data_IF_223632845970
#
_entry.id   IF_223632845970
#
_cell.length_a   1.000
_cell.length_b   1.000
_cell.length_c   1.000
_cell.angle_alpha   90.00
_cell.angle_beta   90.00
_cell.angle_gamma   90.00
#
_symmetry.space_group_name_H-M   'P 1'
#
loop_
_entity.id
_entity.type
_entity.pdbx_description
1 polymer ?
#
# COMPACT_ATOMS: atom_id res chain seq x y z
N UNK A 1 32.78 -7.81 -9.82
CA UNK A 1 31.77 -7.56 -8.67
C UNK A 1 31.80 -8.41 -7.83
N UNK A 2 32.08 -8.37 -6.83
CA UNK A 2 31.84 -9.15 -5.73
C UNK A 2 30.45 -9.11 -5.04
N UNK A 3 29.49 -9.78 -5.22
CA UNK A 3 27.96 -9.58 -4.90
C UNK A 3 27.97 -10.20 -3.26
N UNK A 4 27.55 -9.25 -2.23
CA UNK A 4 27.43 -10.13 -1.35
C UNK A 4 26.02 -10.72 -0.75
N UNK A 5 24.93 -10.38 -1.47
CA UNK A 5 24.21 -11.15 -0.93
C UNK A 5 23.80 -11.94 -2.81
N UNK A 6 23.10 -12.78 -2.32
CA UNK A 6 22.03 -13.57 -3.40
C UNK A 6 20.74 -13.23 -3.55
N UNK A 7 20.23 -13.10 -4.53
CA UNK A 7 18.76 -12.56 -5.31
C UNK A 7 17.56 -13.57 -5.13
N UNK A 8 16.69 -13.32 -4.76
CA UNK A 8 14.98 -14.60 -4.55
C UNK A 8 14.64 -13.61 -5.61
N UNK A 9 13.71 -13.49 -6.62
CA UNK A 9 12.62 -13.15 -7.46
C UNK A 9 11.45 -13.95 -7.23
N UNK A 10 10.25 -13.39 -6.59
CA UNK A 10 9.09 -14.31 -6.20
C UNK A 10 8.12 -13.68 -6.83
N UNK A 11 7.10 -14.49 -7.85
CA UNK A 11 6.05 -13.61 -8.08
C UNK A 11 4.76 -14.35 -7.11
N UNK A 12 4.15 -13.74 -6.09
CA UNK A 12 3.39 -14.17 -5.29
C UNK A 12 1.77 -14.26 -6.13
N UNK A 13 1.25 -15.19 -5.45
CA UNK A 13 -0.19 -15.64 -5.63
C UNK A 13 -1.28 -14.84 -4.91
N UNK A 14 -2.58 -14.27 -5.38
CA UNK A 14 -3.68 -14.37 -4.71
C UNK A 14 -3.10 -13.46 -3.10
N UNK A 15 -2.66 -12.07 -3.93
CA UNK A 15 -2.39 -10.70 -2.73
C UNK A 15 -3.80 -10.30 -2.41
N UNK A 16 -4.41 -9.88 -3.45
CA UNK A 16 -6.17 -9.61 -3.28
C UNK A 16 -6.99 -10.62 -2.33
N UNK A 17 -6.21 -11.32 -2.18
CA UNK A 17 -7.40 -12.53 -1.18
C UNK A 17 -7.15 -12.15 0.03
N UNK A 18 -6.09 -11.48 -0.02
CA UNK A 18 -5.24 -10.98 2.24
C UNK A 18 -3.90 -11.56 1.75
N UNK A 19 -3.35 -11.47 0.97
CA UNK A 19 -1.84 -11.59 1.09
C UNK A 19 -1.21 -13.39 1.27
N UNK A 20 -1.65 -13.84 0.81
CA UNK A 20 -2.08 -15.64 0.86
C UNK A 20 -0.69 -16.15 0.18
N UNK A 21 -0.09 -15.85 -0.98
CA UNK A 21 1.13 -15.99 -1.48
C UNK A 21 2.33 -15.94 -0.26
N UNK A 22 2.21 -14.67 -0.02
CA UNK A 22 3.50 -14.46 0.78
C UNK A 22 2.83 -14.78 2.34
N UNK A 23 2.14 -15.02 3.01
CA UNK A 23 1.88 -15.04 4.50
C UNK A 23 2.21 -16.72 4.51
N UNK A 24 2.03 -17.85 2.95
CA UNK A 24 2.56 -18.85 2.82
C UNK A 24 3.76 -18.99 3.01
N UNK A 25 4.57 -18.43 2.03
CA UNK A 25 5.74 -18.51 1.91
C UNK A 25 6.99 -17.85 3.32
N UNK A 26 6.01 -17.08 3.79
CA UNK A 26 6.41 -16.67 5.47
C UNK A 26 6.74 -18.07 6.70
N UNK A 27 5.48 -18.53 6.22
CA UNK A 27 4.85 -19.62 7.00
C UNK A 27 5.94 -21.14 6.93
N UNK A 28 6.05 -21.17 5.78
CA UNK A 28 6.48 -22.33 5.15
C UNK A 28 7.78 -22.00 4.06
N UNK A 29 8.91 -21.52 4.51
CA UNK A 29 9.81 -21.03 3.73
C UNK A 29 10.48 -21.62 2.85
N UNK A 30 11.25 -21.45 1.59
CA UNK A 30 12.17 -22.29 0.80
C UNK A 30 13.45 -22.08 1.45
N UNK A 31 13.70 -20.99 1.74
CA UNK A 31 14.82 -20.26 2.45
C UNK A 31 14.68 -20.25 3.69
N UNK A 32 15.83 -20.07 4.78
CA UNK A 32 15.94 -19.67 6.18
C UNK A 32 15.48 -18.28 6.04
N UNK A 33 14.08 -17.89 6.67
CA UNK A 33 14.22 -16.53 7.25
C UNK A 33 15.05 -15.36 7.49
N UNK A 34 15.86 -16.30 8.63
CA UNK A 34 17.42 -15.60 8.95
C UNK A 34 18.30 -15.04 8.31
N UNK A 35 17.88 -15.80 7.36
CA UNK A 35 19.12 -15.65 6.01
C UNK A 35 18.81 -14.41 4.93
N UNK A 36 17.01 -13.86 4.82
CA UNK A 36 16.59 -12.68 4.08
C UNK A 36 17.48 -11.37 4.89
N UNK A 37 18.35 -10.78 3.73
CA UNK A 37 18.78 -9.52 4.55
C UNK A 37 17.73 -8.28 4.54
N UNK A 38 16.64 -7.98 3.89
CA UNK A 38 15.45 -7.35 2.98
C UNK A 38 14.48 -8.15 1.97
N UNK A 39 13.04 -7.59 1.89
CA UNK A 39 12.51 -7.63 1.26
C UNK A 39 11.75 -6.74 0.12
N UNK A 40 12.29 -6.42 -0.60
CA UNK A 40 11.77 -5.46 -1.51
C UNK A 40 10.39 -5.53 -2.40
N UNK A 41 9.44 -4.81 -2.41
CA UNK A 41 8.04 -4.82 -3.04
C UNK A 41 7.86 -4.02 -4.20
N UNK A 42 7.53 -4.79 -5.05
CA UNK A 42 7.06 -3.36 -6.48
C UNK A 42 5.42 -4.06 -6.35
N UNK A 43 4.77 -2.88 -6.08
CA UNK A 43 3.34 -3.10 -6.56
C UNK A 43 3.08 -2.06 -7.43
N UNK A 44 2.19 -1.96 -8.84
CA UNK A 44 1.97 -1.33 -9.50
C UNK A 44 2.39 -0.14 -9.98
N UNK A 45 4.05 -0.91 -9.89
CA UNK A 45 5.11 0.52 -10.90
C UNK A 45 4.91 0.55 -12.41
N UNK A 46 4.07 0.19 -12.80
CA UNK A 46 4.29 0.21 -14.76
C UNK A 46 3.11 1.55 -14.37
N UNK A 47 2.58 2.31 -13.80
CA UNK A 47 1.73 3.41 -13.88
C UNK A 47 2.31 4.68 -14.01
N UNK A 48 3.63 4.97 -13.50
CA UNK A 48 4.47 6.09 -12.67
C UNK A 48 3.49 7.20 -13.92
N UNK A 49 2.68 8.04 -13.50
CA UNK A 49 1.99 9.48 -13.98
C UNK A 49 3.31 10.22 -14.37
N UNK A 50 2.96 10.59 -15.71
CA UNK A 50 4.14 12.01 -16.17
C UNK A 50 4.02 13.35 -16.09
N UNK A 51 3.13 13.93 -15.21
CA UNK A 51 2.96 15.04 -14.53
C UNK A 51 3.65 14.74 -13.19
N UNK A 52 3.11 14.33 -12.22
CA UNK A 52 3.46 13.99 -10.71
C UNK A 52 4.54 13.38 -10.72
N UNK A 53 4.86 12.47 -11.38
CA UNK A 53 5.75 11.91 -10.92
C UNK A 53 6.30 10.75 -9.61
N UNK A 54 5.05 10.79 -9.49
CA UNK A 54 5.02 10.36 -7.51
C UNK A 54 4.90 8.59 -7.67
N UNK A 55 6.58 8.36 -6.62
CA UNK A 55 7.09 7.21 -6.53
C UNK A 55 6.63 7.31 -4.69
N UNK A 56 5.85 6.27 -4.39
CA UNK A 56 5.42 6.12 -2.53
C UNK A 56 6.65 5.40 -2.63
N UNK A 57 7.19 5.17 -1.28
CA UNK A 57 8.30 4.08 -0.60
C UNK A 57 7.99 3.85 0.70
N UNK A 58 7.13 2.82 0.93
CA UNK A 58 6.80 2.30 2.51
C UNK A 58 7.95 1.48 2.65
N UNK A 59 7.87 1.55 3.75
CA UNK A 59 9.18 0.60 4.69
C UNK A 59 9.89 1.14 4.97
N UNK A 60 10.43 2.55 5.00
CA UNK A 60 11.23 2.77 5.22
C UNK A 60 11.96 3.60 6.62
N UNK A 61 11.14 3.28 7.48
CA UNK A 61 11.72 2.91 9.35
C UNK A 61 11.95 1.66 9.36
N UNK A 62 11.86 0.76 8.49
CA UNK A 62 12.49 -0.76 9.17
C UNK A 62 13.33 -1.26 9.03
N UNK A 63 14.14 -0.42 8.40
CA UNK A 63 15.64 -0.04 8.73
C UNK A 63 16.56 1.06 9.19
N UNK A 64 17.72 1.35 9.81
CA UNK A 64 18.31 2.75 9.57
C UNK A 64 19.37 2.82 8.81
N UNK A 65 19.65 1.72 8.07
CA UNK A 65 20.20 1.82 7.10
C UNK A 65 19.21 2.77 5.62
N UNK A 66 18.41 2.54 5.76
CA UNK A 66 17.20 2.58 4.64
C UNK A 66 17.67 4.56 4.53
N UNK A 67 17.91 5.35 5.84
CA UNK A 67 17.89 6.63 5.63
C UNK A 67 19.37 7.13 4.79
N UNK A 68 20.63 6.11 4.74
CA UNK A 68 21.64 6.54 4.32
C UNK A 68 21.75 6.72 2.89
N UNK A 69 20.85 5.33 2.47
CA UNK A 69 20.75 4.81 0.51
C UNK A 69 19.71 5.19 -0.05
N UNK A 70 18.37 5.59 0.91
CA UNK A 70 17.59 6.11 -0.37
C UNK A 70 17.56 8.28 -0.52
N UNK A 71 17.54 7.90 -2.10
CA UNK A 71 17.79 9.44 -2.17
C UNK A 71 16.53 9.76 -2.43
N UNK A 72 16.08 10.65 -1.56
CA UNK A 72 14.19 11.16 -1.59
C UNK A 72 14.62 12.55 -2.03
N UNK A 73 15.44 12.73 -2.79
CA UNK A 73 15.45 14.21 -3.29
C UNK A 73 15.94 14.08 -5.26
N UNK A 74 15.85 12.71 -5.31
CA UNK A 74 15.76 12.10 -6.88
C UNK A 74 15.57 12.71 -7.95
N UNK A 75 15.97 13.41 -8.41
CA UNK A 75 15.04 14.26 -9.61
C UNK A 75 14.62 13.75 -10.64
N UNK A 76 14.43 12.39 -10.81
CA UNK A 76 13.78 11.87 -11.66
C UNK A 76 12.00 11.41 -11.12
N UNK A 77 11.62 11.61 -9.45
CA UNK A 77 10.40 11.31 -8.93
C UNK A 77 9.87 12.52 -7.92
N UNK A 78 9.25 12.53 -7.54
CA UNK A 78 8.49 12.97 -6.24
C UNK A 78 7.94 11.61 -5.25
N UNK A 79 9.37 11.77 -4.67
CA UNK A 79 9.41 10.48 -3.55
C UNK A 79 8.49 10.86 -2.16
N UNK A 80 7.81 10.02 -1.89
CA UNK A 80 6.90 10.26 -0.86
C UNK A 80 7.09 8.87 0.35
N UNK A 81 7.75 9.13 1.29
CA UNK A 81 8.04 8.30 2.14
C UNK A 81 7.14 7.83 2.98
N UNK A 82 6.26 6.70 3.29
CA UNK A 82 5.95 6.08 4.72
C UNK A 82 7.11 5.30 5.20
N UNK A 83 7.29 5.70 6.42
CA UNK A 83 8.12 4.63 7.61
C UNK A 83 7.22 3.29 8.03
N UNK A 84 6.25 3.07 7.91
CA UNK A 84 5.47 1.85 8.36
C UNK A 84 6.45 0.74 7.44
N UNK A 85 6.38 -0.52 8.00
CA UNK A 85 6.51 -1.61 7.17
C UNK A 85 5.59 -2.52 7.38
N UNK A 86 4.14 -2.10 7.75
CA UNK A 86 2.80 -2.47 7.66
C UNK A 86 1.81 -1.77 6.42
N UNK A 87 1.56 -2.33 5.54
CA UNK A 87 0.70 -1.81 4.57
C UNK A 87 -0.04 -3.28 3.88
N UNK A 88 -1.14 -3.24 3.18
CA UNK A 88 -1.94 -3.66 2.32
C UNK A 88 -1.37 -4.95 1.57
N UNK A 89 -0.22 -4.66 0.82
CA UNK A 89 0.86 -5.36 -0.09
C UNK A 89 1.78 -6.77 0.47
N UNK A 90 2.26 -7.59 -0.04
CA UNK A 90 3.01 -8.73 0.17
C UNK A 90 4.39 -8.12 1.06
N UNK A 91 4.80 -7.15 1.41
CA UNK A 91 5.87 -6.61 2.02
C UNK A 91 5.54 -6.75 3.46
N UNK A 92 4.27 -6.63 3.63
CA UNK A 92 3.50 -6.88 5.34
C UNK A 92 3.99 -8.43 5.72
N UNK A 93 3.95 -9.69 5.37
CA UNK A 93 4.26 -10.82 6.15
C UNK A 93 5.34 -10.67 6.08
N UNK A 94 6.55 -9.58 5.50
CA UNK A 94 8.14 -10.35 6.09
C UNK A 94 8.30 -9.21 6.48
N UNK A 95 7.51 -8.41 6.92
CA UNK A 95 8.05 -7.49 8.47
C UNK A 95 7.62 -7.60 9.76
N UNK A 96 6.27 -9.04 9.40
CA UNK A 96 5.92 -9.15 10.88
C UNK A 96 6.47 -10.52 10.85
N UNK A 97 7.31 -10.88 10.17
CA UNK A 97 8.73 -11.67 10.67
C UNK A 97 9.89 -11.43 10.99
N UNK A 98 9.85 -9.31 11.07
CA UNK A 98 11.27 -9.12 11.46
C UNK A 98 12.01 -8.91 10.53
N UNK A 99 11.65 -8.38 9.20
CA UNK A 99 12.36 -8.67 8.14
C UNK A 99 12.28 -7.35 8.07
N UNK A 100 13.44 -6.28 7.70
CA UNK A 100 13.20 -5.12 7.09
C UNK A 100 12.78 -5.18 5.42
N UNK A 101 12.04 -4.10 5.01
CA UNK A 101 11.07 -4.24 4.16
C UNK A 101 11.08 -2.28 3.39
N UNK A 102 11.10 -2.98 1.77
CA UNK A 102 10.57 -1.56 1.27
C UNK A 102 9.54 -1.79 0.20
N UNK A 103 9.09 -1.05 0.03
CA UNK A 103 7.48 -1.59 -1.20
C UNK A 103 7.02 0.37 -1.83
N UNK A 104 7.82 -0.27 -3.15
CA UNK A 104 7.68 0.84 -4.05
C UNK A 104 6.39 0.60 -4.76
N UNK A 105 5.27 2.09 -4.98
CA UNK A 105 3.99 1.78 -5.60
C UNK A 105 4.15 3.06 -6.11
N UNK A 106 3.62 3.31 -7.55
CA UNK A 106 3.55 4.71 -8.12
C UNK A 106 2.08 5.32 -8.42
N UNK A 107 0.68 5.16 -6.87
CA UNK A 107 -0.28 5.22 -7.36
C UNK A 107 -1.68 4.57 -7.83
N UNK A 108 -2.86 4.84 -7.51
CA UNK A 108 -3.56 4.52 -8.33
C UNK A 108 -4.31 5.07 -9.63
N UNK A 109 -4.67 4.31 -10.56
CA UNK A 109 -5.25 4.84 -11.63
C UNK A 109 -6.38 4.33 -12.00
N UNK A 110 -7.35 5.26 -12.93
CA UNK A 110 -8.55 5.30 -13.33
C UNK A 110 -8.99 3.67 -14.03
N UNK A 111 -8.24 2.97 -13.76
CA UNK A 111 -8.23 1.79 -14.77
C UNK A 111 -8.05 0.38 -14.06
N UNK A 112 -7.45 1.12 -12.42
CA UNK A 112 -7.30 -0.42 -10.99
C UNK A 112 -8.87 -1.16 -11.13
N UNK A 113 -8.09 -2.70 -10.77
CA UNK A 113 -9.49 -3.52 -10.88
C UNK A 113 -10.38 -3.50 -12.23
N UNK A 114 -10.15 -2.61 -13.19
CA UNK A 114 -11.10 -3.10 -14.69
C UNK A 114 -10.80 -3.36 -15.70
N UNK A 115 -11.41 -3.91 -16.53
CA UNK A 115 -11.03 -4.93 -17.81
C UNK A 115 -10.51 -3.77 -18.84
N UNK A 116 -10.39 -2.41 -18.51
CA UNK A 116 -9.90 -1.76 -19.01
C UNK A 116 -7.94 -1.29 -18.91
N UNK A 117 -7.84 -2.08 -17.67
CA UNK A 117 -6.24 -2.20 -17.24
C UNK A 117 -5.43 -2.68 -17.92
N UNK A 118 -5.26 -2.71 -19.67
CA UNK A 118 -4.18 -3.82 -20.37
C UNK A 118 -2.95 -2.90 -20.68
N UNK A 119 -2.14 -3.71 -21.82
CA UNK A 119 -0.71 -3.57 -21.59
C UNK A 119 -0.30 -2.07 -22.43
N UNK A 120 -1.34 -1.56 -23.34
CA UNK A 120 -1.39 -0.33 -23.65
C UNK A 120 -1.16 0.56 -22.89
N UNK A 121 -1.50 0.75 -21.57
CA UNK A 121 -1.45 1.92 -20.36
C UNK A 121 -0.46 1.86 -19.96
N UNK A 122 0.36 0.58 -20.08
CA UNK A 122 1.67 1.12 -19.21
C UNK A 122 2.72 2.23 -19.41
N UNK A 123 3.18 2.91 -18.61
CA UNK A 123 4.31 3.31 -18.71
C UNK A 123 5.64 2.97 -18.89
N UNK A 124 5.99 2.37 -19.99
CA UNK A 124 7.24 1.31 -20.07
C UNK A 124 8.28 2.02 -19.44
N UNK A 125 8.89 3.60 -19.79
CA UNK A 125 9.94 4.35 -19.71
C UNK A 125 9.75 5.01 -17.90
N UNK A 126 8.44 5.22 -17.47
CA UNK A 126 8.35 5.43 -16.39
C UNK A 126 8.38 3.94 -15.08
N UNK A 127 8.15 2.79 -15.55
CA UNK A 127 8.53 1.82 -14.88
C UNK A 127 9.82 1.49 -15.10
N UNK A 128 10.61 1.73 -16.75
CA UNK A 128 12.27 1.26 -16.28
C UNK A 128 12.87 2.10 -15.37
N UNK A 129 12.77 3.67 -15.41
CA UNK A 129 13.16 4.42 -14.20
C UNK A 129 13.07 4.34 -11.86
N UNK A 130 12.06 3.50 -12.80
CA UNK A 130 11.76 2.78 -10.83
C UNK A 130 12.34 1.66 -10.93
N UNK A 131 12.25 0.75 -11.70
CA UNK A 131 13.56 -0.17 -11.90
C UNK A 131 15.14 -0.30 -11.40
N UNK A 132 15.06 0.78 -12.12
CA UNK A 132 16.70 1.62 -12.08
C UNK A 132 16.52 2.14 -10.77
N UNK A 133 16.39 2.49 -10.05
CA UNK A 133 16.57 3.49 -8.75
C UNK A 133 16.26 2.36 -8.05
N UNK A 134 14.97 1.66 -7.90
CA UNK A 134 15.20 0.18 -6.77
C UNK A 134 16.54 -0.33 -7.18
N UNK A 135 17.08 -0.59 -8.34
CA UNK A 135 18.58 -1.45 -8.43
C UNK A 135 19.99 -0.82 -7.93
N UNK A 136 19.45 0.72 -8.02
CA UNK A 136 20.37 1.57 -7.29
C UNK A 136 20.19 1.53 -5.53
N UNK A 137 19.29 1.55 -5.24
CA UNK A 137 19.08 0.81 -3.58
C UNK A 137 20.03 -0.33 -3.42
N UNK A 138 19.00 -1.81 -4.19
CA UNK A 138 19.69 -3.18 -3.75
C UNK A 138 21.34 -2.92 -4.02
N UNK A 139 21.98 -2.18 -5.12
CA UNK A 139 23.59 -2.21 -4.91
C UNK A 139 23.50 -1.53 -3.60
N UNK A 140 23.26 -0.56 -3.33
CA UNK A 140 24.05 -0.21 -2.19
C UNK A 140 23.54 -0.92 -0.86
N UNK A 141 22.38 -1.69 -1.13
CA UNK A 141 22.43 -2.42 0.49
C UNK A 141 22.93 -4.33 0.02
N UNK A 142 23.28 -4.27 -1.14
CA UNK A 142 24.57 -5.24 -1.27
C UNK A 142 26.10 -4.50 -0.50
N UNK A 143 26.40 -3.47 -0.73
CA UNK A 143 27.44 -3.06 0.22
C UNK A 143 27.65 -3.50 1.84
N UNK A 144 25.92 -3.20 2.53
CA UNK A 144 26.00 -2.46 3.64
C UNK A 144 25.99 -3.73 4.72
N UNK A 145 26.33 -5.58 4.21
CA UNK A 145 26.07 -6.49 5.39
C UNK A 145 24.55 -6.61 5.48
N UNK A 146 24.57 -7.23 6.66
CA UNK A 146 23.06 -7.31 6.86
C UNK A 146 22.36 -6.22 7.98
N UNK A 147 21.44 -5.83 7.35
CA UNK A 147 20.50 -4.93 7.55
C UNK A 147 20.01 -5.09 9.48
N UNK A 148 19.64 -4.28 10.22
CA UNK A 148 19.36 -4.52 11.50
C UNK A 148 17.67 -3.89 11.12
N UNK A 149 17.15 -4.59 11.75
CA UNK A 149 15.51 -4.76 11.69
C UNK A 149 14.95 -3.59 12.75
N UNK A 150 14.24 -2.95 12.31
CA UNK A 150 13.77 -1.92 13.55
C UNK A 150 12.02 -1.31 13.50
N UNK A 151 11.59 -1.86 14.81
CA UNK A 151 10.18 -1.98 14.72
C UNK A 151 9.18 -1.00 13.87
N UNK A 152 8.61 -0.23 13.35
CA UNK A 152 7.62 0.90 12.89
C UNK A 152 7.18 0.65 14.08
N UNK A 153 6.60 2.29 14.60
CA UNK A 153 5.22 2.38 15.36
C UNK A 153 3.75 2.16 14.41
N UNK A 154 3.63 1.36 14.51
CA UNK A 154 2.63 0.48 14.17
C UNK A 154 1.16 1.43 14.38
N UNK A 155 0.74 2.44 13.03
CA UNK A 155 -0.31 2.47 14.06
C UNK A 155 -1.75 1.45 13.59
N UNK A 156 -1.94 1.34 14.81
CA UNK A 156 -2.50 -0.18 15.83
C UNK A 156 -3.26 -0.75 14.62
N UNK A 157 -2.72 -1.55 14.08
CA UNK A 157 -3.18 -2.55 12.87
C UNK A 157 -4.21 -3.72 14.00
N UNK A 158 -5.39 -3.45 14.60
CA UNK A 158 -6.21 -4.46 15.49
C UNK A 158 -6.08 -5.46 13.90
N UNK A 159 -5.88 -7.00 14.20
CA UNK A 159 -6.19 -7.96 13.50
C UNK A 159 -7.94 -8.18 12.62
N UNK A 160 -7.91 -7.62 12.16
CA UNK A 160 -9.22 -7.11 11.62
C UNK A 160 -9.24 -8.00 10.39
N UNK A 161 -9.99 -9.08 10.48
CA UNK A 161 -10.54 -10.22 9.59
C UNK A 161 -11.63 -9.31 9.17
N UNK A 162 -11.95 -8.70 7.61
CA UNK A 162 -13.12 -7.99 7.62
C UNK A 162 -14.27 -8.52 6.76
N UNK A 163 -15.40 -8.47 7.32
CA UNK A 163 -16.72 -9.56 7.26
C UNK A 163 -17.32 -8.60 6.19
N UNK A 164 -16.79 -7.37 6.06
CA UNK A 164 -17.93 -6.75 5.08
C UNK A 164 -16.63 -5.64 4.37
N UNK A 165 -16.67 -5.26 2.93
CA UNK A 165 -16.50 -4.05 2.06
C UNK A 165 -17.38 -2.91 2.14
N UNK A 166 -16.79 -2.04 1.83
CA UNK A 166 -17.57 -0.51 1.32
C UNK A 166 -17.59 -0.62 0.01
N UNK A 167 -16.48 -1.06 -0.83
CA UNK A 167 -16.53 -1.25 -2.15
C UNK A 167 -15.74 0.31 -2.84
N UNK A 168 -14.83 1.06 -1.61
CA UNK A 168 -14.02 1.65 -2.07
C UNK A 168 -12.67 1.38 -2.84
N UNK A 169 -12.27 2.24 -3.59
CA UNK A 169 -10.60 2.69 -3.69
C UNK A 169 -10.44 3.67 -2.80
N UNK A 170 -9.73 3.26 -2.11
CA UNK A 170 -8.84 4.29 -0.96
C UNK A 170 -7.69 5.41 -1.90
N UNK A 171 -7.84 6.65 -1.68
CA UNK A 171 -5.95 6.99 -2.22
C UNK A 171 -5.11 6.97 -1.03
N UNK A 172 -4.44 6.13 -1.19
CA UNK A 172 -3.50 6.16 0.23
C UNK A 172 -1.90 6.99 -0.23
N UNK A 173 -2.51 7.76 -1.18
CA UNK A 173 -1.35 9.07 -1.52
C UNK A 173 -1.96 10.66 -0.63
N UNK A 174 -2.98 10.70 -0.75
CA UNK A 174 -3.55 11.62 -0.35
C UNK A 174 -3.59 12.05 1.01
N UNK A 175 -2.60 13.69 1.24
CA UNK A 175 -2.68 14.13 2.20
C UNK A 175 -3.38 14.42 2.72
N UNK A 176 -4.29 14.39 3.46
CA UNK A 176 -5.52 14.92 3.89
C UNK A 176 -5.88 13.92 5.79
N UNK A 177 -6.99 14.49 6.35
CA UNK A 177 -7.24 14.29 7.13
C UNK A 177 -8.80 13.21 6.80
N UNK A 178 -8.72 11.85 6.95
CA UNK A 178 -9.70 11.32 6.53
C UNK A 178 -9.11 9.94 5.23
N UNK A 179 -10.02 9.73 4.70
CA UNK A 179 -9.71 8.26 3.63
C UNK A 179 -10.62 9.18 2.32
N UNK A 180 -9.48 9.52 1.38
CA UNK A 180 -10.08 9.84 0.20
C UNK A 180 -10.46 8.98 -0.57
N UNK A 181 -11.59 8.73 -1.11
CA UNK A 181 -12.06 7.88 -2.45
C UNK A 181 -11.53 8.49 -3.69
N UNK A 182 -10.90 7.55 -4.32
CA UNK A 182 -9.92 7.48 -5.47
C UNK A 182 -11.19 7.18 -6.62
N UNK A 183 -12.45 5.72 -6.25
CA UNK A 183 -12.92 5.26 -6.88
C UNK A 183 -13.93 4.30 -6.11
N UNK A 184 -14.88 3.80 -6.51
CA UNK A 184 -16.48 2.68 -6.47
C UNK A 184 -16.52 1.56 -7.17
N UNK A 185 -16.22 0.51 -6.36
CA UNK A 185 -16.93 -0.50 -7.42
C UNK A 185 -18.51 -0.49 -7.45
N UNK A 186 -18.80 -1.16 -8.81
CA UNK A 186 -20.08 -1.39 -9.12
C UNK A 186 -21.01 -2.38 -8.41
N UNK A 187 -22.17 -2.12 -8.11
CA UNK A 187 -22.55 -2.81 -7.56
C UNK A 187 -22.60 -3.10 -5.68
N UNK A 188 -21.34 -2.20 -5.28
CA UNK A 188 -20.89 -2.15 -3.59
C UNK A 188 -21.68 -1.33 -2.89
N UNK A 189 -21.98 -1.55 -1.92
CA UNK A 189 -22.43 -0.35 -0.90
C UNK A 189 -22.17 1.13 -0.86
N UNK A 190 -20.77 1.58 -1.49
CA UNK A 190 -20.56 2.69 -1.09
C UNK A 190 -21.01 3.28 -2.82
N UNK A 191 -20.97 2.79 -3.48
CA UNK A 191 -22.06 2.85 -4.89
C UNK A 191 -23.52 3.27 -4.56
N UNK A 192 -23.87 2.35 -4.09
CA UNK A 192 -25.36 2.51 -3.61
C UNK A 192 -25.92 3.47 -2.97
N UNK A 193 -24.78 3.65 -2.12
CA UNK A 193 -25.13 4.87 -0.90
C UNK A 193 -24.85 6.38 -1.33
N UNK A 194 -24.42 5.96 -2.56
CA UNK A 194 -24.11 7.49 -3.28
C UNK A 194 -22.82 8.19 -3.28
N UNK A 195 -21.29 7.42 -2.75
CA UNK A 195 -20.06 7.83 -2.18
C UNK A 195 -19.66 8.09 -3.44
N UNK A 196 -18.68 8.65 -4.41
CA UNK A 196 -18.70 9.17 -5.77
C UNK A 196 -16.71 9.33 -5.18
N UNK A 197 -16.00 9.40 -5.93
CA UNK A 197 -15.09 9.43 -6.54
C UNK A 197 -14.21 10.67 -5.96
N UNK A 198 -13.70 10.96 -5.65
CA UNK A 198 -12.95 12.72 -4.73
C UNK A 198 -13.38 13.09 -3.09
N UNK A 199 -14.47 12.15 -2.49
CA UNK A 199 -15.01 12.04 -1.07
C UNK A 199 -14.30 11.77 -0.45
N UNK A 200 -14.02 12.85 0.89
CA UNK A 200 -13.20 12.18 2.10
C UNK A 200 -14.61 11.93 2.72
N UNK A 201 -13.54 10.31 3.39
CA UNK A 201 -14.41 9.85 4.40
C UNK A 201 -14.43 10.02 5.37
N UNK A 202 -14.98 10.93 6.64
CA UNK A 202 -14.66 11.61 7.63
C UNK A 202 -14.81 10.94 8.86
N UNK A 203 -16.21 10.19 8.55
CA UNK A 203 -16.94 9.33 10.01
C UNK A 203 -17.55 8.36 9.75
N UNK A 204 -17.56 7.15 10.45
CA UNK A 204 -18.74 6.02 10.39
C UNK A 204 -19.04 6.02 11.79
N UNK A 205 -20.93 5.94 11.76
CA UNK A 205 -21.52 6.10 12.92
C UNK A 205 -20.83 6.86 14.02
N UNK A 206 -20.47 8.55 13.72
CA UNK A 206 -20.42 9.14 14.84
C UNK A 206 -18.44 9.00 14.81
N UNK A 207 -18.21 7.82 14.63
CA UNK A 207 -16.52 7.45 15.07
C UNK A 207 -15.70 8.60 13.75
N UNK A 208 -15.09 9.56 14.22
CA UNK A 208 -13.75 10.20 13.39
C UNK A 208 -12.97 9.08 12.16
N UNK A 209 -12.95 9.49 11.33
CA UNK A 209 -12.15 8.52 10.41
C UNK A 209 -10.89 9.37 10.28
N UNK A 210 -9.76 9.64 10.70
CA UNK A 210 -8.34 9.75 10.64
C UNK A 210 -7.73 9.98 9.51
N UNK A 211 -7.27 8.64 9.21
CA UNK A 211 -6.35 7.90 8.45
C UNK A 211 -7.03 6.38 7.37
N UNK A 212 -6.48 5.85 6.99
CA UNK A 212 -7.31 4.78 6.30
C UNK A 212 -6.95 3.10 7.56
N UNK A 213 -6.16 3.77 8.22
CA UNK A 213 -6.27 2.33 8.98
C UNK A 213 -7.62 2.67 10.23
N UNK A 214 -7.80 4.12 10.62
CA UNK A 214 -8.79 4.39 11.39
C UNK A 214 -10.20 3.70 10.24
N UNK A 215 -10.08 3.94 9.59
CA UNK A 215 -11.43 3.37 8.97
C UNK A 215 -11.19 1.81 8.51
N UNK A 216 -10.27 0.77 8.12
CA UNK A 216 -9.89 0.06 8.31
C UNK A 216 -10.26 -0.84 9.84
N UNK A 217 -9.86 -0.30 10.84
CA UNK A 217 -10.60 -0.80 12.16
C UNK A 217 -12.28 -0.51 12.17
N UNK A 218 -12.72 0.39 11.41
CA UNK A 218 -14.11 1.12 12.23
C UNK A 218 -14.78 -0.18 11.11
N UNK A 219 -14.30 -0.17 9.80
CA UNK A 219 -14.88 -2.01 8.80
C UNK A 219 -15.17 -2.73 9.30
N UNK A 220 -14.14 -3.51 10.20
CA UNK A 220 -13.89 -4.45 10.92
C UNK A 220 -15.37 -4.71 12.01
N UNK A 221 -15.81 -3.93 12.38
CA UNK A 221 -16.95 -3.68 13.22
C UNK A 221 -18.13 -3.93 12.97
N UNK A 222 -18.09 -4.13 11.35
CA UNK A 222 -19.05 -4.26 10.51
C UNK A 222 -19.51 -5.22 10.21
N UNK A 223 -20.67 -6.33 10.18
CA UNK A 223 -21.20 -7.63 9.42
C UNK A 223 -22.18 -7.25 8.46
N UNK A 224 -22.24 -8.48 7.56
CA UNK A 224 -22.90 -8.07 6.55
C UNK A 224 -24.87 -8.06 7.22
N UNK A 225 -25.41 -7.29 6.16
CA UNK A 225 -26.57 -6.23 6.47
C UNK A 225 -26.41 -5.66 7.52
N UNK A 226 -25.62 -5.13 8.24
CA UNK A 226 -25.51 -3.92 9.18
C UNK A 226 -25.47 -2.52 8.15
N UNK A 227 -26.31 -1.84 8.98
CA UNK A 227 -26.68 -0.57 8.48
C UNK A 227 -25.20 0.71 9.30
N UNK A 228 -24.81 1.27 8.46
CA UNK A 228 -24.10 2.67 8.89
C UNK A 228 -24.28 4.25 8.31
N UNK A 229 -24.28 5.02 8.71
CA UNK A 229 -24.05 6.25 8.56
C UNK A 229 -22.51 7.24 8.20
N UNK A 230 -22.34 6.89 6.93
CA UNK A 230 -20.88 7.39 6.54
C UNK A 230 -20.62 8.68 5.88
N UNK A 231 -20.29 9.29 6.98
CA UNK A 231 -19.92 11.29 6.71
C UNK A 231 -19.01 11.13 5.49
N UNK A 232 -19.27 12.29 4.48
CA UNK A 232 -18.18 12.35 3.46
C UNK A 232 -17.81 13.97 3.23
N UNK A 233 -17.15 14.34 3.12
CA UNK A 233 -16.44 15.90 2.60
C UNK A 233 -16.76 15.36 0.90
N UNK A 234 -17.32 16.61 0.25
CA UNK A 234 -17.15 16.42 -1.19
C UNK A 234 -17.41 17.89 -1.49
N UNK A 235 -16.17 18.22 -2.02
CA UNK A 235 -16.08 19.75 -2.13
C UNK A 235 -16.03 20.19 -0.75
N UNK A 236 -16.69 21.42 -0.64
CA UNK A 236 -16.78 22.03 0.46
C UNK A 236 -18.61 21.70 1.65
N UNK A 237 -19.08 20.36 1.00
CA UNK A 237 -20.24 19.79 1.58
C UNK A 237 -19.68 18.54 2.48
N UNK A 238 -20.57 18.49 3.57
CA UNK A 238 -20.56 17.13 4.32
C UNK A 238 -21.85 16.93 3.64
N UNK A 239 -21.64 15.43 3.47
CA UNK A 239 -23.07 14.78 3.71
C UNK A 239 -22.64 13.50 4.28
N UNK A 240 -23.79 13.19 4.67
CA UNK A 240 -24.31 12.14 5.69
C UNK A 240 -24.94 10.83 4.80
N UNK A 241 -24.71 10.15 4.41
CA UNK A 241 -24.92 8.93 3.93
C UNK A 241 -25.20 7.66 4.05
N UNK A 242 -26.45 7.02 3.92
CA UNK A 242 -26.68 5.85 4.69
C UNK A 242 -26.23 4.79 3.68
N UNK A 243 -25.49 3.57 4.49
CA UNK A 243 -25.09 2.62 4.07
C UNK A 243 -25.65 1.59 4.09
N UNK A 244 -25.68 0.01 3.65
CA UNK A 244 -25.87 -1.08 3.94
C UNK A 244 -24.84 -2.11 3.49
N UNK A 245 -24.43 -2.56 4.05
CA UNK A 245 -23.26 -3.46 3.82
C UNK A 245 -23.58 -4.97 3.34
#
# INVERSE_FOLDING_TARGET
KVEANNFLFICFSAEEDGLVGSKHFTSNPTVKLGDINCMINMDMIGRLDTDSKKLMVYGYGTSPTFAGIIDTNDARFHIVIDSSGMGPTDHTSFYLKNIPVLSFFTGQHNDYHKASDDVDKINFEGEQLVLQYIAEIVQQIDTKGKLTFTATKNKEQGRSKYKVTLGIMPDYTADVVGVRVDGVMEGKSAEIAGIQSGDIILEMDGVVIKDIYGYMKQLAAYKKDDKCIVVVQRGDKKLKLPVQF
#
